data_IF_796527194882
#
_entry.id   IF_796527194882
#
_cell.length_a   1.000
_cell.length_b   1.000
_cell.length_c   1.000
_cell.angle_alpha   90.00
_cell.angle_beta   90.00
_cell.angle_gamma   90.00
#
_symmetry.space_group_name_H-M   'P 1'
#
loop_
_entity.id
_entity.type
_entity.pdbx_description
1 polymer ?
#
# COMPACT_ATOMS: atom_id res chain seq x y z
N UNK A 1 15.60 -5.71 -4.80
CA UNK A 1 14.53 -7.11 -4.92
C UNK A 1 13.20 -5.93 -5.54
N UNK A 2 12.76 -6.34 -6.20
CA UNK A 2 11.33 -5.59 -6.85
C UNK A 2 10.27 -6.92 -6.96
N UNK A 3 8.86 -6.48 -7.52
CA UNK A 3 7.81 -7.03 -7.35
C UNK A 3 8.02 -8.07 -8.74
N UNK A 4 8.21 -9.79 -8.32
CA UNK A 4 8.24 -10.41 -9.93
C UNK A 4 7.16 -11.60 -9.82
N UNK A 5 5.94 -11.07 -10.38
CA UNK A 5 5.00 -11.81 -10.82
C UNK A 5 5.29 -12.83 -12.42
N UNK A 6 4.44 -14.04 -12.39
CA UNK A 6 4.82 -14.50 -13.42
C UNK A 6 4.26 -13.43 -14.76
N UNK A 7 5.19 -13.84 -16.45
CA UNK A 7 5.37 -12.99 -17.08
C UNK A 7 3.66 -12.31 -17.71
N UNK A 8 2.50 -13.45 -17.72
CA UNK A 8 1.28 -13.07 -18.11
C UNK A 8 0.60 -11.88 -17.33
N UNK A 9 0.57 -12.02 -15.46
CA UNK A 9 0.73 -10.74 -14.65
C UNK A 9 1.22 -9.16 -14.56
N UNK A 10 2.40 -9.65 -14.71
CA UNK A 10 3.44 -8.28 -14.95
C UNK A 10 2.72 -7.54 -16.27
N UNK A 11 2.32 -8.59 -17.52
CA UNK A 11 1.92 -7.49 -19.22
C UNK A 11 1.08 -7.02 -18.46
N UNK A 12 -0.04 -7.97 -18.09
CA UNK A 12 -1.71 -7.32 -17.41
C UNK A 12 -1.68 -6.21 -16.46
N UNK A 13 -0.81 -6.18 -15.70
CA UNK A 13 -0.88 -5.18 -14.46
C UNK A 13 -0.22 -4.06 -15.14
N UNK A 14 0.91 -4.16 -16.28
CA UNK A 14 1.61 -2.76 -16.70
C UNK A 14 0.24 -2.58 -18.18
N UNK A 15 -0.63 -3.18 -18.45
CA UNK A 15 -1.22 -2.61 -19.10
C UNK A 15 -2.37 -1.41 -19.04
N UNK A 16 -3.02 -1.70 -17.59
CA UNK A 16 -3.83 -1.37 -16.93
C UNK A 16 -2.84 0.15 -16.24
N UNK A 17 -1.41 0.09 -15.69
CA UNK A 17 -0.76 1.09 -15.31
C UNK A 17 -0.63 2.28 -16.28
N UNK A 18 0.13 1.66 -17.83
CA UNK A 18 0.16 2.39 -18.79
C UNK A 18 -0.91 3.07 -19.33
N UNK A 19 -2.04 2.59 -19.43
CA UNK A 19 -3.79 3.27 -20.12
C UNK A 19 -3.86 4.42 -18.83
N UNK A 20 -3.82 4.62 -17.53
CA UNK A 20 -3.74 5.53 -16.49
C UNK A 20 -2.35 5.98 -16.30
N UNK A 21 -1.50 6.17 -16.50
CA UNK A 21 0.00 6.82 -16.43
C UNK A 21 0.40 7.31 -18.06
N UNK A 22 -0.51 7.13 -19.41
CA UNK A 22 -0.46 7.55 -20.45
C UNK A 22 0.50 8.85 -20.80
N UNK A 23 0.44 9.74 -19.69
CA UNK A 23 0.77 11.56 -20.02
C UNK A 23 2.21 11.61 -19.95
N UNK A 24 2.78 10.45 -19.57
CA UNK A 24 4.16 11.10 -19.27
C UNK A 24 5.31 10.19 -20.57
N UNK A 25 6.23 11.05 -20.43
CA UNK A 25 7.25 10.54 -21.70
C UNK A 25 8.09 9.34 -20.95
N UNK A 26 7.95 8.56 -22.09
CA UNK A 26 8.86 7.30 -21.83
C UNK A 26 10.59 7.50 -21.57
N UNK A 27 11.25 6.88 -20.56
CA UNK A 27 12.71 6.76 -20.59
C UNK A 27 13.24 5.61 -21.06
N UNK A 28 14.67 5.41 -21.11
CA UNK A 28 14.92 3.72 -21.51
C UNK A 28 14.92 2.90 -20.50
N UNK A 29 14.75 1.95 -20.79
CA UNK A 29 14.90 0.35 -19.96
C UNK A 29 15.73 0.39 -18.55
N UNK A 30 16.10 0.39 -17.43
CA UNK A 30 16.77 -0.03 -16.29
C UNK A 30 16.46 -1.37 -16.15
N UNK A 31 17.89 -2.27 -16.60
CA UNK A 31 18.24 -3.38 -15.71
C UNK A 31 17.16 -4.24 -16.11
N UNK A 32 16.47 -4.55 -15.25
CA UNK A 32 15.04 -6.00 -15.32
C UNK A 32 13.63 -5.08 -15.42
N UNK A 33 13.89 -3.78 -15.32
CA UNK A 33 12.88 -2.91 -15.37
C UNK A 33 12.48 -1.83 -16.95
N UNK A 34 11.33 -2.60 -17.77
CA UNK A 34 11.35 -2.15 -19.22
C UNK A 34 10.23 -0.90 -19.20
N UNK A 35 9.74 -0.70 -18.17
CA UNK A 35 8.38 0.33 -18.15
C UNK A 35 9.47 1.41 -17.79
N UNK A 36 9.81 2.59 -18.13
CA UNK A 36 10.34 3.51 -17.44
C UNK A 36 9.88 4.91 -17.90
N UNK A 37 10.11 6.15 -17.15
CA UNK A 37 9.66 7.48 -17.64
C UNK A 37 10.41 8.52 -17.39
N UNK A 38 10.44 9.52 -18.15
CA UNK A 38 11.72 10.83 -17.86
C UNK A 38 10.01 11.61 -17.03
N UNK A 39 10.04 11.85 -15.70
CA UNK A 39 9.49 12.89 -14.51
C UNK A 39 9.68 14.27 -14.71
N UNK A 40 11.27 14.56 -14.86
CA UNK A 40 11.85 15.96 -14.93
C UNK A 40 11.09 17.01 -15.40
N UNK A 41 11.22 17.70 -14.70
CA UNK A 41 10.07 19.26 -15.02
C UNK A 41 8.65 18.76 -14.47
N UNK A 42 8.45 17.61 -13.87
CA UNK A 42 7.26 17.90 -13.50
C UNK A 42 6.99 18.00 -11.98
N UNK A 43 6.13 19.32 -11.14
CA UNK A 43 6.25 19.23 -9.91
C UNK A 43 5.54 18.32 -9.12
N UNK A 44 4.41 17.96 -9.80
CA UNK A 44 3.22 16.94 -9.13
C UNK A 44 3.01 16.05 -9.95
N UNK A 45 2.74 14.48 -9.77
CA UNK A 45 2.44 13.52 -10.67
C UNK A 45 1.14 12.78 -10.12
N UNK A 46 0.24 12.36 -11.07
CA UNK A 46 -0.67 11.54 -10.71
C UNK A 46 -0.13 10.24 -10.39
N UNK A 47 -0.21 9.13 -10.12
CA UNK A 47 0.18 8.14 -9.74
C UNK A 47 -0.54 7.23 -9.38
N UNK A 48 -1.26 5.86 -10.45
CA UNK A 48 -2.49 5.08 -9.86
C UNK A 48 -2.04 4.47 -9.12
N UNK A 49 -3.20 4.22 -7.77
CA UNK A 49 -2.83 3.20 -6.51
C UNK A 49 -2.68 1.44 -6.94
N UNK A 50 -1.57 0.73 -6.75
CA UNK A 50 -1.53 -0.55 -6.83
C UNK A 50 -2.16 -1.41 -5.74
N UNK A 51 -2.64 -2.28 -5.55
CA UNK A 51 -3.11 -2.75 -4.58
C UNK A 51 -3.29 -4.17 -5.03
N UNK A 52 -2.45 -5.22 -3.57
CA UNK A 52 -2.62 -6.61 -3.58
C UNK A 52 -3.21 -6.57 -2.74
N UNK A 53 -4.04 -7.91 -3.17
CA UNK A 53 -5.20 -9.02 -2.50
C UNK A 53 -4.77 -10.17 -2.01
N UNK A 54 -5.05 -11.03 -0.70
CA UNK A 54 -4.63 -12.08 -0.29
C UNK A 54 -5.69 -12.76 -0.32
N UNK A 55 -6.20 -13.97 -0.29
CA UNK A 55 -7.01 -15.27 0.39
C UNK A 55 -7.21 -14.30 2.04
N UNK A 56 -8.46 -14.49 2.35
CA UNK A 56 -9.27 -13.99 3.43
C UNK A 56 -9.54 -12.79 3.53
N UNK A 57 -9.55 -12.14 2.63
CA UNK A 57 -9.75 -10.87 2.45
C UNK A 57 -8.40 -9.91 3.05
N UNK A 58 -7.75 -9.74 3.03
CA UNK A 58 -6.64 -8.71 3.21
C UNK A 58 -5.93 -8.34 2.28
N UNK A 59 -5.68 -6.86 2.40
CA UNK A 59 -5.40 -6.18 1.43
C UNK A 59 -4.13 -4.81 1.43
N UNK A 60 -3.08 -5.22 0.61
CA UNK A 60 -1.49 -4.04 0.74
C UNK A 60 -2.07 -3.15 -0.38
N UNK A 61 -1.61 -1.89 0.13
CA UNK A 61 -2.22 -1.19 -0.90
C UNK A 61 -0.07 -0.58 -1.05
N UNK A 62 0.50 -0.84 -1.89
CA UNK A 62 1.63 -0.45 -2.42
C UNK A 62 1.80 1.18 -2.22
N UNK A 63 2.42 1.27 -1.46
CA UNK A 63 2.85 3.14 -1.13
C UNK A 63 3.76 3.52 -2.38
N UNK A 64 3.66 5.03 -2.73
CA UNK A 64 4.12 5.90 -3.61
C UNK A 64 5.20 5.35 -4.37
N UNK A 65 6.41 5.17 -3.07
CA UNK A 65 8.11 5.07 -2.73
C UNK A 65 8.15 3.84 -3.01
N UNK A 66 7.20 2.82 -3.16
CA UNK A 66 7.16 1.45 -3.51
C UNK A 66 6.70 0.81 -4.87
N UNK A 67 6.06 1.91 -5.33
CA UNK A 67 5.01 1.71 -7.10
C UNK A 67 6.75 1.84 -7.87
N UNK A 68 7.59 3.11 -7.51
CA UNK A 68 8.46 3.15 -8.60
C UNK A 68 9.78 3.23 -7.65
N UNK A 69 10.96 2.71 -8.85
CA UNK A 69 12.51 2.79 -8.84
C UNK A 69 12.94 4.11 -9.50
N UNK A 70 13.48 4.80 -8.41
CA UNK A 70 14.29 6.07 -8.76
C UNK A 70 15.62 6.10 -9.34
N UNK A 71 15.64 5.74 -10.88
CA UNK A 71 17.33 5.44 -11.45
C UNK A 71 18.34 6.62 -11.01
N UNK A 72 17.57 8.12 -10.75
CA UNK A 72 18.90 9.10 -10.79
C UNK A 72 17.87 10.20 -9.74
N UNK A 73 18.14 10.97 -9.23
CA UNK A 73 17.64 12.08 -8.46
C UNK A 73 16.67 12.65 -9.12
N UNK A 74 17.19 13.41 -10.09
CA UNK A 74 16.51 14.37 -11.01
C UNK A 74 15.14 13.84 -11.82
N UNK A 75 14.60 12.92 -11.22
CA UNK A 75 13.40 12.00 -12.05
C UNK A 75 13.95 11.69 -13.68
N UNK A 76 14.44 11.78 -14.26
CA UNK A 76 14.69 11.58 -15.41
C UNK A 76 14.84 10.42 -15.80
N UNK A 77 14.63 9.27 -14.57
CA UNK A 77 14.76 7.80 -15.30
C UNK A 77 14.07 7.19 -14.40
N UNK A 78 12.97 7.25 -14.43
CA UNK A 78 11.63 5.98 -13.09
C UNK A 78 10.81 5.40 -13.53
N UNK A 79 11.67 4.22 -13.24
CA UNK A 79 11.42 2.48 -13.04
C UNK A 79 10.10 2.24 -12.25
N UNK A 80 8.58 1.77 -12.89
CA UNK A 80 7.79 0.94 -12.60
C UNK A 80 8.68 -0.48 -11.76
N UNK A 81 8.28 -0.46 -10.48
CA UNK A 81 8.80 -1.17 -9.37
C UNK A 81 8.73 -2.69 -9.68
N UNK A 82 8.28 -3.44 -10.94
CA UNK A 82 7.76 -4.65 -10.70
C UNK A 82 8.53 -5.27 -12.40
N UNK A 83 9.36 -6.22 -12.09
CA UNK A 83 9.70 -7.01 -13.31
C UNK A 83 8.71 -8.62 -13.41
N UNK A 84 8.94 -9.42 -14.28
CA UNK A 84 8.49 -10.81 -14.05
C UNK A 84 9.63 -11.83 -13.77
N UNK A 85 9.64 -12.81 -13.10
CA UNK A 85 10.43 -13.98 -13.26
C UNK A 85 10.34 -14.85 -14.85
N UNK A 86 11.46 -15.44 -15.07
CA UNK A 86 11.53 -16.38 -16.31
C UNK A 86 11.36 -17.60 -16.29
N UNK A 87 10.30 -17.80 -15.06
CA UNK A 87 9.49 -18.83 -15.31
C UNK A 87 8.25 -19.02 -15.03
N UNK A 88 6.70 -19.65 -15.59
CA UNK A 88 6.03 -19.20 -15.51
C UNK A 88 5.10 -20.18 -14.26
N UNK A 89 6.09 -20.63 -13.34
CA UNK A 89 5.66 -21.93 -12.46
C UNK A 89 6.42 -21.28 -11.29
N UNK A 90 7.03 -20.23 -11.36
CA UNK A 90 7.67 -19.55 -10.30
C UNK A 90 6.69 -18.54 -9.51
N UNK A 91 6.66 -18.80 -7.85
CA UNK A 91 5.69 -18.29 -7.10
C UNK A 91 6.04 -16.10 -7.13
N UNK A 92 4.63 -15.62 -7.34
CA UNK A 92 5.07 -14.48 -6.88
C UNK A 92 5.97 -13.40 -5.86
N UNK A 93 7.01 -12.68 -6.52
CA UNK A 93 7.95 -12.30 -5.51
C UNK A 93 7.57 -10.48 -4.82
N UNK A 94 6.83 -10.75 -3.78
CA UNK A 94 6.68 -9.20 -3.17
C UNK A 94 8.14 -8.73 -2.63
N UNK A 95 8.65 -7.64 -3.52
CA UNK A 95 9.79 -6.96 -2.99
C UNK A 95 9.89 -5.98 -2.30
N UNK A 96 11.23 -5.72 -1.76
CA UNK A 96 11.53 -5.01 -0.92
C UNK A 96 10.85 -3.23 -1.05
N UNK A 97 10.46 -2.87 -2.40
CA UNK A 97 10.06 -1.91 -3.07
C UNK A 97 9.00 -1.81 -2.20
N UNK A 98 7.55 -2.91 -2.28
CA UNK A 98 6.06 -3.41 -2.09
C UNK A 98 6.17 -2.91 -0.89
N UNK A 99 7.35 -3.19 0.11
CA UNK A 99 7.16 -3.38 1.36
C UNK A 99 7.45 -1.90 2.22
N UNK A 100 7.43 -1.30 1.01
CA UNK A 100 8.32 -0.31 1.91
C UNK A 100 6.50 0.80 2.58
N UNK A 101 7.25 1.04 4.03
CA UNK A 101 5.73 2.28 4.75
C UNK A 101 5.45 1.02 5.36
N UNK A 102 5.05 -0.94 5.20
CA UNK A 102 4.60 -1.32 5.77
C UNK A 102 5.23 -1.71 6.96
N UNK A 103 4.17 -2.57 7.80
CA UNK A 103 5.00 -3.22 8.59
C UNK A 103 4.70 -5.14 8.50
N UNK A 104 5.88 -5.46 7.96
CA UNK A 104 5.60 -7.09 8.13
C UNK A 104 5.79 -7.52 9.33
N UNK A 105 4.98 -8.31 9.59
CA UNK A 105 5.09 -9.09 11.12
C UNK A 105 4.89 -10.60 10.26
N UNK A 106 5.39 -11.90 11.06
CA UNK A 106 5.58 -12.84 10.81
C UNK A 106 4.97 -14.04 12.49
N UNK A 107 3.87 -14.10 12.39
CA UNK A 107 3.82 -15.15 13.79
C UNK A 107 4.19 -16.61 12.71
N UNK A 108 4.98 -16.96 13.92
CA UNK A 108 5.76 -18.65 13.51
C UNK A 108 5.24 -19.70 14.03
N UNK A 109 3.90 -19.54 15.02
CA UNK A 109 2.59 -20.10 15.92
C UNK A 109 1.75 -20.84 14.70
N UNK A 110 1.20 -19.61 14.15
CA UNK A 110 0.45 -19.61 13.59
C UNK A 110 0.77 -19.73 11.81
N UNK A 111 1.35 -20.47 11.29
CA UNK A 111 1.41 -20.49 9.41
C UNK A 111 0.91 -20.74 8.79
N UNK A 112 -0.28 -19.21 8.72
CA UNK A 112 -0.55 -18.83 7.95
C UNK A 112 -0.03 -17.73 6.25
N UNK A 113 -0.21 -18.67 5.68
CA UNK A 113 0.80 -18.34 4.64
C UNK A 113 -0.79 -17.29 3.73
N UNK A 114 -1.13 -16.52 3.95
CA UNK A 114 -2.05 -15.97 2.51
C UNK A 114 -2.06 -15.89 1.27
N UNK A 115 -2.27 -16.70 0.83
CA UNK A 115 -1.51 -16.17 -0.97
C UNK A 115 -2.39 -15.18 -2.19
N UNK A 116 -1.68 -14.72 -2.59
CA UNK A 116 -1.90 -13.65 -3.31
C UNK A 116 -3.32 -13.56 -4.46
N UNK A 117 -3.85 -13.99 -4.38
CA UNK A 117 -5.03 -14.14 -4.94
C UNK A 117 -5.17 -12.98 -6.21
N UNK A 118 -5.02 -11.78 -6.40
CA UNK A 118 -5.00 -10.63 -6.99
C UNK A 118 -3.99 -9.76 -6.72
N UNK A 119 -3.60 -9.37 -8.18
CA UNK A 119 -3.45 -7.44 -8.21
C UNK A 119 -3.92 -6.73 -9.22
N UNK A 120 -3.77 -5.52 -8.73
CA UNK A 120 -4.26 -4.77 -9.72
C UNK A 120 -4.18 -3.40 -9.19
N UNK A 121 -4.15 -2.08 -10.79
CA UNK A 121 -3.79 -1.13 -10.58
C UNK A 121 -6.07 -0.08 -10.06
N UNK A 122 -6.44 0.60 -9.28
CA UNK A 122 -7.05 1.23 -9.12
C UNK A 122 -7.35 2.51 -9.47
N UNK A 123 -8.31 3.17 -10.46
CA UNK A 123 -9.24 3.71 -10.56
C UNK A 123 -8.76 5.54 -9.96
N UNK A 124 -8.24 5.34 -9.05
CA UNK A 124 -7.68 6.10 -7.92
C UNK A 124 -6.16 6.44 -7.98
N UNK A 125 -5.52 7.24 -7.78
CA UNK A 125 -4.55 7.67 -8.70
C UNK A 125 -3.80 8.64 -6.53
N UNK A 126 -2.51 8.11 -6.33
CA UNK A 126 -1.86 9.55 -5.63
C UNK A 126 -1.48 10.59 -5.92
N UNK A 127 -1.52 11.46 -5.54
CA UNK A 127 -0.58 12.91 -6.35
C UNK A 127 0.64 12.68 -5.50
N UNK A 128 1.82 12.56 -6.23
CA UNK A 128 3.14 12.40 -5.36
C UNK A 128 3.61 14.13 -5.77
N UNK A 129 4.50 15.00 -4.85
CA UNK A 129 4.88 15.83 -5.31
C UNK A 129 6.37 15.75 -4.88
N UNK A 130 7.23 16.63 -6.12
CA UNK A 130 8.80 16.14 -5.94
C UNK A 130 9.33 16.33 -4.83
N UNK A 131 8.92 17.57 -4.23
CA UNK A 131 9.42 18.19 -3.00
C UNK A 131 9.37 17.25 -1.95
N UNK A 132 8.40 16.49 -1.61
CA UNK A 132 8.49 15.31 -0.96
C UNK A 132 9.26 14.88 -0.02
N UNK A 133 10.14 14.31 -0.53
CA UNK A 133 11.51 13.74 -0.75
C UNK A 133 12.26 14.33 -0.28
N UNK A 134 12.70 15.39 0.26
CA UNK A 134 13.02 16.56 0.66
C UNK A 134 13.18 17.38 2.00
N UNK A 135 11.65 17.27 2.44
CA UNK A 135 11.30 17.20 2.85
C UNK A 135 9.74 16.68 3.68
N UNK A 136 10.23 16.00 4.95
CA UNK A 136 8.45 14.92 5.64
C UNK A 136 7.76 16.17 5.93
N UNK A 137 6.48 16.67 5.13
CA UNK A 137 5.22 16.44 5.35
C UNK A 137 3.95 15.89 4.92
N UNK A 138 4.14 14.92 4.58
CA UNK A 138 2.80 13.75 3.63
C UNK A 138 1.87 14.03 4.59
N UNK A 139 0.63 14.46 4.06
CA UNK A 139 -0.79 14.44 4.15
C UNK A 139 -1.25 13.02 4.14
N UNK A 140 -1.10 12.49 5.69
CA UNK A 140 -1.90 11.25 5.42
C UNK A 140 -3.44 11.30 5.50
N UNK A 141 -3.60 10.47 4.69
CA UNK A 141 -5.53 10.57 4.94
C UNK A 141 -5.61 9.84 6.02
N UNK A 142 -6.65 10.33 6.90
CA UNK A 142 -6.61 10.11 8.57
C UNK A 142 -7.29 9.06 8.69
N UNK A 143 -6.76 7.32 8.54
CA UNK A 143 -6.95 6.67 9.51
C UNK A 143 -7.30 6.30 10.77
N UNK A 144 -9.27 6.76 10.83
CA UNK A 144 -9.80 6.86 11.90
C UNK A 144 -9.20 5.38 12.50
N UNK A 145 -8.73 5.09 14.02
CA UNK A 145 -8.94 4.15 14.91
C UNK A 145 -10.33 3.55 14.96
N UNK A 146 -10.46 2.19 13.98
CA UNK A 146 -11.83 1.39 14.20
C UNK A 146 -11.29 0.40 15.63
N UNK A 147 -11.43 1.22 16.84
CA UNK A 147 -11.41 0.21 17.97
C UNK A 147 -12.52 -0.95 17.63
N UNK A 148 -12.30 -2.72 17.66
CA UNK A 148 -13.38 -3.33 17.59
C UNK A 148 -13.65 -3.52 18.77
N UNK A 149 -15.12 -2.70 19.34
CA UNK A 149 -16.18 -2.67 20.01
C UNK A 149 -16.60 -4.17 20.22
N UNK A 150 -16.08 -4.85 21.33
CA UNK A 150 -16.56 -6.44 21.59
C UNK A 150 -16.61 -6.81 23.03
N UNK A 151 -17.49 -6.64 23.95
CA UNK A 151 -17.12 -6.78 25.51
C UNK A 151 -19.28 -6.96 26.03
N UNK A 152 -19.24 -8.40 25.90
CA UNK A 152 -20.37 -8.98 27.29
C UNK A 152 -19.48 -10.12 27.14
N UNK A 153 -18.33 -10.37 28.64
CA UNK A 153 -18.58 -10.38 29.69
C UNK A 153 -19.48 -11.82 30.48
N UNK A 154 -18.30 -12.70 31.38
CA UNK A 154 -19.00 -13.61 31.89
C UNK A 154 -17.99 -13.71 33.09
N UNK A 155 -17.74 -13.24 34.07
CA UNK A 155 -17.66 -13.36 35.33
C UNK A 155 -17.58 -12.00 36.41
N UNK A 156 -18.56 -12.15 36.54
CA UNK A 156 -18.68 -12.10 38.39
C UNK A 156 -18.15 -11.38 39.20
N UNK A 157 -18.95 -10.32 39.94
CA UNK A 157 -18.98 -9.27 40.86
C UNK A 157 -17.88 -8.53 41.58
N UNK A 158 -18.39 -7.54 42.15
CA UNK A 158 -17.80 -6.68 43.04
C UNK A 158 -19.54 -5.77 43.76
N UNK A 159 -19.16 -5.69 45.12
CA UNK A 159 -20.61 -5.46 45.69
C UNK A 159 -20.67 -3.97 46.11
N UNK A 160 -21.89 -3.17 46.24
CA UNK A 160 -22.46 -2.36 47.12
C UNK A 160 -21.79 -0.66 45.72
N UNK A 161 -23.09 0.19 46.17
CA UNK A 161 -23.56 1.71 46.25
C UNK A 161 -24.89 1.28 46.25
N UNK A 162 -25.37 2.45 46.84
CA UNK A 162 -25.60 4.00 47.10
C UNK A 162 -27.23 4.50 47.19
N UNK A 163 -27.30 5.87 47.62
CA UNK A 163 -26.90 6.79 48.28
C UNK A 163 -27.47 7.44 49.42
N UNK A 164 -26.92 8.01 50.90
CA UNK A 164 -28.45 8.48 51.74
C UNK A 164 -29.05 10.08 50.99
N UNK A 165 -29.60 10.22 50.49
CA UNK A 165 -30.36 11.45 50.02
C UNK A 165 -31.04 12.58 51.06
N UNK A 166 -30.23 13.87 50.45
CA UNK A 166 -30.53 14.74 51.44
C UNK A 166 -31.82 16.18 50.64
N UNK A 167 -32.23 16.60 51.25
CA UNK A 167 -33.64 17.46 51.02
C UNK A 167 -33.54 18.46 50.51
N UNK A 168 -34.98 18.88 49.90
CA UNK A 168 -35.45 20.01 49.25
C UNK A 168 -36.44 19.65 48.10
N UNK A 169 -38.05 20.06 48.58
CA UNK A 169 -38.61 21.46 49.10
C UNK A 169 -38.02 22.34 47.98
N UNK A 170 -39.21 22.93 47.05
CA UNK A 170 -40.72 23.62 47.28
C UNK A 170 -41.29 23.48 46.07
N UNK A 171 -42.72 23.60 45.82
CA UNK A 171 -43.57 24.39 46.34
C UNK A 171 -45.29 23.85 46.39
#
# INVERSE_FOLDING_TARGET
>A
MVMGPTQAVKEALKAEFMKQFSGYPSAPSFMILDSCFNLSGYQEVEIPDIKMYFEGSAELNVDVTGVFYFVNTGASQVCLAIASLSNEDEVGIIGNYQQKNHRVINDTKDLRWDLLEKIAVSTRSMIWKYKDQDGIKRSSAQVDEIKPACSTDMSRAKKVSSVPAGKSSTR
#
